data_IF_040121315043
#
_entry.id   IF_040121315043
#
_cell.length_a   1.000
_cell.length_b   1.000
_cell.length_c   1.000
_cell.angle_alpha   90.00
_cell.angle_beta   90.00
_cell.angle_gamma   90.00
#
_symmetry.space_group_name_H-M   'P 1'
#
loop_
_entity.id
_entity.type
_entity.pdbx_description
1 polymer ?
#
# COMPACT_ATOMS: atom_id res chain seq x y z
N UNK A 1 19.24 0.75 14.91
CA UNK A 1 19.51 -0.16 14.12
C UNK A 1 20.76 -0.73 13.85
N UNK A 2 21.50 -2.03 13.45
CA UNK A 2 22.32 -2.22 12.85
C UNK A 2 22.81 -1.71 11.50
N UNK A 3 23.80 -2.13 10.80
CA UNK A 3 23.73 -2.12 9.20
C UNK A 3 22.86 -3.50 8.62
N UNK A 4 23.24 -4.50 9.39
CA UNK A 4 23.16 -5.45 9.27
C UNK A 4 20.85 -5.86 9.01
N UNK A 5 20.66 -5.27 10.20
CA UNK A 5 19.31 -5.31 10.04
C UNK A 5 18.72 -4.71 8.61
N UNK A 6 19.55 -3.56 8.91
CA UNK A 6 19.10 -2.54 7.55
C UNK A 6 19.09 -2.87 6.21
N UNK A 7 20.17 -4.09 6.17
CA UNK A 7 20.46 -4.62 4.96
C UNK A 7 19.29 -5.90 4.64
N UNK A 8 19.39 -6.72 5.52
CA UNK A 8 17.78 -7.49 5.51
C UNK A 8 16.40 -7.06 5.17
N UNK A 9 15.99 -5.56 5.84
CA UNK A 9 14.75 -4.72 5.16
C UNK A 9 15.50 -4.30 3.89
N UNK A 10 16.05 -3.99 3.29
CA UNK A 10 16.48 -3.50 1.72
C UNK A 10 16.31 -4.56 1.31
N UNK A 11 17.17 -6.02 1.38
CA UNK A 11 17.01 -6.97 0.38
C UNK A 11 14.99 -7.35 0.51
N UNK A 12 14.61 -7.57 1.68
CA UNK A 12 12.96 -7.41 1.82
C UNK A 12 12.24 -6.61 1.14
N UNK A 13 12.36 -5.49 1.20
CA UNK A 13 11.62 -4.35 0.27
C UNK A 13 12.10 -4.18 -1.10
N UNK A 14 13.45 -4.61 -1.56
CA UNK A 14 13.80 -4.78 -2.56
C UNK A 14 13.15 -5.87 -3.66
N UNK A 15 12.81 -7.08 -2.60
CA UNK A 15 12.45 -8.29 -3.53
C UNK A 15 10.72 -7.96 -3.51
N UNK A 16 10.29 -7.36 -2.87
CA UNK A 16 8.88 -6.96 -2.69
C UNK A 16 8.33 -5.72 -3.86
N UNK A 17 9.48 -4.68 -3.83
CA UNK A 17 9.28 -3.57 -5.02
C UNK A 17 9.28 -4.73 -6.32
N UNK A 18 10.26 -5.64 -7.02
CA UNK A 18 10.44 -6.46 -8.03
C UNK A 18 8.86 -7.56 -8.00
N UNK A 19 8.37 -7.71 -7.17
CA UNK A 19 6.99 -8.61 -7.21
C UNK A 19 5.83 -8.10 -7.63
N UNK A 20 5.92 -6.96 -6.93
CA UNK A 20 5.07 -5.72 -7.32
C UNK A 20 4.88 -5.33 -8.66
N UNK A 21 5.91 -4.98 -9.36
CA UNK A 21 6.26 -4.50 -10.46
C UNK A 21 6.12 -5.46 -11.36
N UNK A 22 6.38 -6.75 -11.29
CA UNK A 22 6.14 -7.78 -11.83
C UNK A 22 4.56 -8.09 -12.25
N UNK A 23 3.95 -8.17 -10.92
CA UNK A 23 2.25 -8.73 -10.68
C UNK A 23 1.38 -7.77 -11.85
N UNK A 24 1.98 -6.22 -11.59
CA UNK A 24 1.34 -4.94 -11.92
C UNK A 24 1.30 -5.05 -13.29
N UNK A 25 2.50 -5.47 -13.97
CA UNK A 25 2.35 -5.71 -15.53
C UNK A 25 1.98 -7.00 -16.14
N UNK A 26 1.52 -7.68 -15.68
CA UNK A 26 1.05 -9.48 -15.83
C UNK A 26 -0.30 -8.19 -16.08
N UNK A 27 -0.77 -8.05 -14.72
CA UNK A 27 -1.83 -7.88 -14.88
C UNK A 27 -2.96 -6.36 -16.24
N UNK A 28 -1.73 -5.47 -16.32
CA UNK A 28 -2.12 -4.87 -17.74
C UNK A 28 -2.09 -5.67 -19.01
N UNK A 29 -0.77 -6.56 -19.26
CA UNK A 29 -1.28 -7.69 -20.08
C UNK A 29 -2.80 -8.05 -20.39
N UNK A 30 -3.13 -8.32 -19.10
CA UNK A 30 -4.17 -9.37 -19.19
C UNK A 30 -5.72 -8.55 -19.37
N UNK A 31 -5.81 -7.34 -18.80
CA UNK A 31 -6.53 -6.41 -18.95
C UNK A 31 -6.78 -6.04 -20.62
N UNK A 32 -6.07 -6.05 -21.31
CA UNK A 32 -5.73 -5.70 -22.71
C UNK A 32 -6.48 -6.87 -23.52
N UNK A 33 -5.66 -8.11 -23.10
CA UNK A 33 -6.62 -9.28 -23.49
C UNK A 33 -7.99 -9.39 -23.43
N UNK A 34 -8.42 -9.37 -22.12
CA UNK A 34 -9.73 -9.00 -21.89
C UNK A 34 -10.59 -8.50 -22.47
N UNK A 35 -10.10 -7.08 -22.98
CA UNK A 35 -10.71 -5.98 -23.12
C UNK A 35 -11.25 -6.51 -25.22
N UNK A 36 -10.53 -6.94 -25.92
CA UNK A 36 -10.45 -7.43 -26.60
C UNK A 36 -11.91 -8.23 -26.93
N UNK A 37 -11.64 -9.54 -26.14
CA UNK A 37 -12.99 -10.53 -25.70
C UNK A 37 -13.77 -9.47 -25.42
N UNK A 38 -15.34 -9.57 -26.51
CA UNK A 38 -16.47 -9.34 -26.37
C UNK A 38 -17.10 -9.59 -24.80
N UNK A 39 -17.31 -9.18 -23.76
CA UNK A 39 -18.22 -8.89 -22.70
C UNK A 39 -18.81 -8.23 -22.87
N UNK A 40 -20.30 -8.41 -21.90
CA UNK A 40 -21.07 -7.73 -21.84
C UNK A 40 -20.55 -6.76 -20.58
N UNK A 41 -21.13 -5.20 -21.43
CA UNK A 41 -20.66 -3.53 -21.26
C UNK A 41 -20.50 -3.59 -19.51
N UNK A 42 -21.71 -4.12 -18.65
CA UNK A 42 -22.16 -4.06 -17.62
C UNK A 42 -20.74 -4.83 -16.47
N UNK A 43 -20.23 -6.19 -16.89
CA UNK A 43 -19.51 -7.04 -16.20
C UNK A 43 -17.83 -6.26 -16.92
N UNK A 44 -17.65 -5.71 -18.16
CA UNK A 44 -16.68 -5.19 -18.37
C UNK A 44 -16.43 -3.98 -17.37
N UNK A 45 -17.65 -3.36 -17.08
CA UNK A 45 -17.42 -2.15 -16.62
C UNK A 45 -17.07 -1.91 -15.01
N UNK A 46 -17.55 -3.27 -14.01
CA UNK A 46 -17.17 -3.78 -13.27
C UNK A 46 -16.47 -3.71 -12.78
N UNK A 47 -15.64 -4.88 -13.72
CA UNK A 47 -14.06 -5.66 -13.41
C UNK A 47 -12.99 -4.71 -13.83
N UNK A 48 -13.66 -3.73 -14.69
CA UNK A 48 -12.41 -2.44 -14.78
C UNK A 48 -12.50 -1.87 -13.61
N UNK A 49 -13.63 -1.41 -13.14
CA UNK A 49 -13.47 -0.13 -11.76
C UNK A 49 -12.90 -1.63 -10.72
N UNK A 50 -13.15 -2.82 -10.20
CA UNK A 50 -12.10 -3.66 -9.51
C UNK A 50 -10.74 -3.33 -10.17
N UNK A 51 -10.61 -3.69 -11.32
CA UNK A 51 -8.86 -3.56 -11.63
C UNK A 51 -8.47 -2.14 -11.21
N UNK A 52 -8.71 -1.46 -11.42
CA UNK A 52 -8.39 0.01 -11.16
C UNK A 52 -7.84 0.35 -9.34
N UNK A 53 -9.12 -0.58 -8.78
CA UNK A 53 -8.92 -0.34 -7.34
C UNK A 53 -7.97 -1.15 -6.77
N UNK A 54 -7.72 -2.69 -7.52
CA UNK A 54 -6.56 -3.51 -7.02
C UNK A 54 -5.04 -2.40 -7.71
N UNK A 55 -5.23 -1.98 -8.82
CA UNK A 55 -3.88 -1.14 -9.58
C UNK A 55 -3.21 -0.48 -8.49
N UNK A 56 -4.13 0.68 -7.75
CA UNK A 56 -4.08 1.64 -6.96
C UNK A 56 -3.59 1.36 -5.69
N UNK A 57 -4.29 -0.03 -5.05
CA UNK A 57 -3.72 -0.33 -4.02
C UNK A 57 -1.87 -1.13 -4.16
N UNK A 58 -1.90 -1.48 -5.67
CA UNK A 58 -0.42 -2.28 -5.51
C UNK A 58 0.44 -0.98 -5.59
N UNK A 59 -0.30 0.19 -6.41
CA UNK A 59 0.86 1.28 -7.07
C UNK A 59 1.28 2.31 -5.56
N UNK A 60 0.18 2.32 -4.63
CA UNK A 60 0.60 2.47 -3.16
C UNK A 60 1.08 1.72 -2.69
N UNK A 61 1.34 0.35 -2.51
CA UNK A 61 2.66 -0.38 -1.84
C UNK A 61 3.75 0.09 -2.67
N UNK A 62 3.86 -0.54 -3.69
CA UNK A 62 4.79 -0.34 -4.54
C UNK A 62 5.84 1.34 -4.23
N UNK A 63 4.49 2.40 -4.07
CA UNK A 63 5.36 3.59 -3.66
C UNK A 63 5.84 3.93 -2.47
N UNK A 64 5.62 3.18 -1.51
CA UNK A 64 5.43 3.10 0.09
C UNK A 64 6.54 2.37 0.33
N UNK A 65 7.05 1.09 -0.66
CA UNK A 65 8.47 0.12 -0.34
C UNK A 65 9.43 0.71 -1.01
N UNK A 66 9.37 1.52 -1.99
CA UNK A 66 10.27 2.90 -2.56
C UNK A 66 10.33 3.90 -2.01
N UNK A 67 9.68 4.42 -1.29
CA UNK A 67 10.08 5.43 -0.09
C UNK A 67 10.71 4.97 1.02
N UNK A 68 10.23 3.76 1.42
CA UNK A 68 11.16 2.86 2.64
C UNK A 68 12.51 2.90 2.49
N UNK A 69 12.96 2.15 1.29
CA UNK A 69 14.12 2.00 0.65
C UNK A 69 14.94 3.04 0.51
N UNK A 70 14.36 4.51 0.17
CA UNK A 70 15.11 6.10 0.19
C UNK A 70 15.12 6.43 1.65
N UNK A 71 14.44 5.91 2.50
CA UNK A 71 14.44 6.10 3.97
C UNK A 71 15.86 5.26 4.44
N UNK A 72 15.97 4.02 3.79
CA UNK A 72 17.36 3.57 4.01
C UNK A 72 18.48 4.11 3.87
N UNK A 73 18.48 4.49 2.72
CA UNK A 73 19.65 5.30 2.23
C UNK A 73 20.12 6.78 2.72
N UNK A 74 19.33 7.25 3.21
CA UNK A 74 18.95 8.44 3.86
C UNK A 74 19.28 8.51 5.71
N UNK A 75 19.13 7.65 6.00
CA UNK A 75 19.41 6.88 7.34
C UNK A 75 18.37 7.01 8.56
N UNK A 76 16.76 7.62 7.76
CA UNK A 76 15.54 7.65 8.68
C UNK A 76 14.46 6.36 8.75
N UNK A 77 15.05 5.49 8.16
CA UNK A 77 14.53 3.97 8.29
C UNK A 77 14.30 3.84 10.06
N UNK A 78 12.94 3.30 9.91
CA UNK A 78 12.39 2.81 11.44
C UNK A 78 12.21 4.11 12.47
N UNK A 79 12.28 5.01 11.75
CA UNK A 79 11.77 6.17 12.50
C UNK A 79 10.18 7.03 11.91
N UNK A 80 9.20 7.04 12.82
CA UNK A 80 7.72 7.48 12.69
C UNK A 80 7.96 9.25 12.40
N UNK A 81 7.19 9.42 10.62
CA UNK A 81 7.60 10.50 9.87
C UNK A 81 6.66 11.86 11.12
N UNK A 82 5.64 11.41 11.31
CA UNK A 82 4.86 12.23 12.02
C UNK A 82 5.50 12.94 13.74
N UNK A 83 6.08 11.67 14.87
CA UNK A 83 6.05 11.79 16.14
C UNK A 83 7.82 11.58 16.15
N UNK A 84 8.39 11.39 15.44
CA UNK A 84 10.16 11.21 15.11
C UNK A 84 10.14 10.41 16.17
N UNK A 85 9.39 9.43 16.72
CA UNK A 85 9.90 8.05 17.92
C UNK A 85 10.24 7.18 16.63
N UNK A 86 10.92 6.39 17.47
CA UNK A 86 10.99 4.86 17.15
C UNK A 86 9.92 4.31 16.46
N UNK A 87 9.56 3.50 15.37
CA UNK A 87 8.64 2.66 15.14
C UNK A 87 9.24 1.24 16.04
N UNK A 88 8.36 0.48 16.41
CA UNK A 88 8.11 -0.84 17.27
C UNK A 88 9.21 -1.66 16.30
N UNK A 89 10.03 -2.59 16.25
CA UNK A 89 10.37 -3.83 15.48
C UNK A 89 9.81 -4.86 15.14
N UNK A 90 8.76 -5.47 15.70
CA UNK A 90 8.03 -5.85 15.32
C UNK A 90 6.64 -5.72 14.39
N UNK A 91 6.52 -4.46 14.24
CA UNK A 91 5.79 -3.82 13.74
C UNK A 91 6.43 -3.50 11.97
N UNK A 92 7.79 -3.06 12.32
CA UNK A 92 9.02 -3.29 11.14
C UNK A 92 8.54 -4.70 10.19
N UNK A 93 9.04 -5.83 11.34
CA UNK A 93 9.07 -7.02 10.54
C UNK A 93 7.85 -7.53 9.88
N UNK A 94 6.54 -6.81 10.16
CA UNK A 94 5.46 -7.23 9.79
C UNK A 94 5.34 -6.57 8.68
N UNK A 95 5.54 -5.11 8.92
CA UNK A 95 5.35 -4.20 7.37
C UNK A 95 6.65 -3.46 7.27
N UNK A 96 7.55 -3.37 6.52
CA UNK A 96 8.81 -3.32 6.51
C UNK A 96 8.63 -1.47 5.87
N UNK A 97 7.78 -1.45 5.13
CA UNK A 97 7.00 -0.15 3.95
C UNK A 97 7.05 0.87 5.79
N UNK A 98 6.57 0.36 6.85
CA UNK A 98 6.06 1.27 7.70
C UNK A 98 6.48 2.46 7.55
N UNK A 99 5.80 3.88 7.54
CA UNK A 99 6.47 5.44 8.00
C UNK A 99 5.73 5.45 9.02
N UNK A 100 5.18 5.40 9.51
CA UNK A 100 3.89 5.71 10.93
C UNK A 100 4.72 5.01 12.05
N UNK A 101 4.37 4.95 13.23
CA UNK A 101 3.79 4.37 14.58
C UNK A 101 2.61 3.95 14.51
N UNK A 102 2.64 3.26 15.37
CA UNK A 102 0.95 2.37 15.72
C UNK A 102 0.02 3.65 16.48
N UNK A 103 0.61 4.16 16.94
CA UNK A 103 -0.70 5.28 17.22
C UNK A 103 -0.35 6.02 16.38
N UNK A 104 0.14 6.73 15.35
CA UNK A 104 0.29 7.94 14.64
C UNK A 104 -0.68 7.11 13.45
N UNK A 105 -0.68 6.02 12.83
CA UNK A 105 -1.51 4.93 11.88
C UNK A 105 -2.57 5.39 12.19
N UNK A 106 -3.07 5.03 13.52
CA UNK A 106 -4.07 5.17 14.26
C UNK A 106 -5.20 6.26 14.32
N UNK A 107 -3.81 7.41 14.45
CA UNK A 107 -4.96 8.66 14.03
C UNK A 107 -4.82 9.04 12.60
N UNK A 108 -4.22 8.69 12.01
CA UNK A 108 -4.61 8.79 10.15
C UNK A 108 -5.64 8.18 9.86
N UNK A 109 -6.00 6.76 10.29
CA UNK A 109 -6.92 6.06 9.89
C UNK A 109 -8.04 6.29 10.43
N UNK A 110 -8.30 6.96 11.54
CA UNK A 110 -9.61 7.53 12.27
C UNK A 110 -9.84 8.81 11.69
N UNK A 111 -9.11 9.78 11.38
CA UNK A 111 -9.40 10.87 10.74
C UNK A 111 -9.79 10.43 9.26
N UNK A 112 -8.97 9.18 8.90
CA UNK A 112 -9.77 8.51 7.36
C UNK A 112 -11.42 7.81 7.47
N UNK A 113 -11.72 7.77 8.50
CA UNK A 113 -12.81 7.28 9.11
C UNK A 113 -14.37 8.42 9.34
N UNK A 114 -13.68 9.56 9.93
CA UNK A 114 -14.42 10.59 10.08
C UNK A 114 -14.89 11.35 8.75
N UNK A 115 -13.75 11.32 7.92
CA UNK A 115 -14.19 11.97 6.80
C UNK A 115 -14.72 10.91 5.77
N UNK A 116 -15.47 9.81 5.79
CA UNK A 116 -16.38 9.01 5.03
C UNK A 116 -17.83 9.50 5.15
N UNK A 117 -18.46 9.67 3.89
CA UNK A 117 -19.59 9.72 4.05
C UNK A 117 -20.66 8.85 4.80
N UNK A 118 -21.37 9.49 5.09
CA UNK A 118 -22.58 8.40 6.42
C UNK A 118 -22.72 7.00 5.46
N UNK A 119 -22.56 6.07 6.21
CA UNK A 119 -22.71 4.42 5.85
C UNK A 119 -24.17 4.70 5.18
N UNK A 120 -24.84 3.68 4.29
CA UNK A 120 -26.11 3.12 4.27
C UNK A 120 -26.71 3.02 5.39
N UNK A 121 -26.40 2.30 6.43
CA UNK A 121 -26.69 1.92 7.64
C UNK A 121 -27.46 3.12 8.53
N UNK A 122 -26.70 4.57 8.47
CA UNK A 122 -27.50 5.52 9.24
C UNK A 122 -29.03 6.27 8.20
N UNK A 123 -28.91 5.78 6.95
CA UNK A 123 -29.66 6.33 6.21
C UNK A 123 -31.50 5.49 6.23
N UNK A 124 -30.83 4.15 6.90
CA UNK A 124 -31.81 2.99 6.97
C UNK A 124 -32.60 3.44 8.44
N UNK A 125 -31.75 4.39 9.40
CA UNK A 125 -32.11 4.49 10.70
C UNK A 125 -33.07 5.58 10.70
N UNK A 126 -33.11 6.03 9.74
CA UNK A 126 -34.22 7.70 9.36
C UNK A 126 -35.36 6.84 8.49
#
# INVERSE_FOLDING_TARGET
>A
MTKNELNRFRTVLTARVAELDRVSRHRDAIMVERSADQLDEIQAASQRALAVCNLDREFNQLRDACAAIRRIDEGSFGICQECDEDIHPKRLAAVPWAALCIKCQEAVDGNLEEMRPPSRDLLRAA
#
